data_IF_261124600191
#
_entry.id   IF_261124600191
#
_cell.length_a   1.000
_cell.length_b   1.000
_cell.length_c   1.000
_cell.angle_alpha   90.00
_cell.angle_beta   90.00
_cell.angle_gamma   90.00
#
_symmetry.space_group_name_H-M   'P 1'
#
loop_
_entity.id
_entity.type
_entity.pdbx_description
1 polymer ?
#
# COMPACT_ATOMS: atom_id res chain seq x y z
N UNK A 1 36.68 -41.50 5.90
CA UNK A 1 35.24 -41.50 5.70
C UNK A 1 34.66 -40.34 6.42
N UNK A 2 34.11 -41.49 8.03
CA UNK A 2 33.30 -40.95 8.81
C UNK A 2 33.46 -39.88 9.38
N UNK A 3 34.26 -39.56 9.82
CA UNK A 3 34.70 -37.89 10.43
C UNK A 3 34.10 -36.83 9.27
N UNK A 4 34.55 -36.62 8.12
CA UNK A 4 34.00 -36.11 7.09
C UNK A 4 32.56 -35.97 6.91
N UNK A 5 32.08 -36.99 7.41
CA UNK A 5 30.55 -37.13 7.06
C UNK A 5 29.92 -36.71 7.94
N UNK A 6 30.52 -36.58 9.33
CA UNK A 6 29.91 -35.96 10.50
C UNK A 6 29.89 -34.58 10.82
N UNK A 7 31.04 -34.59 10.27
CA UNK A 7 31.09 -32.50 10.14
C UNK A 7 29.80 -31.88 9.06
N UNK A 8 29.90 -32.84 7.96
CA UNK A 8 28.53 -32.32 7.05
C UNK A 8 27.46 -32.54 7.62
N UNK A 9 27.17 -33.43 8.18
CA UNK A 9 26.07 -33.38 9.10
C UNK A 9 25.65 -32.48 9.81
N UNK A 10 26.71 -31.81 10.86
CA UNK A 10 26.82 -30.47 11.60
C UNK A 10 26.56 -29.82 11.09
N UNK A 11 27.29 -29.47 9.45
CA UNK A 11 26.59 -28.10 8.86
C UNK A 11 25.45 -27.93 8.37
N UNK A 12 25.03 -29.23 7.99
CA UNK A 12 23.43 -29.04 7.02
C UNK A 12 22.55 -28.66 8.47
N UNK A 13 22.64 -29.23 9.79
CA UNK A 13 21.93 -29.21 11.01
C UNK A 13 21.85 -27.81 11.07
N UNK A 14 23.21 -26.81 11.23
CA UNK A 14 23.47 -25.35 11.55
C UNK A 14 22.51 -24.95 10.36
N UNK A 15 22.77 -24.75 8.80
CA UNK A 15 22.24 -24.20 8.14
C UNK A 15 20.39 -24.55 8.10
N UNK A 16 20.03 -25.44 8.51
CA UNK A 16 18.46 -25.82 9.10
C UNK A 16 18.27 -24.60 9.96
N UNK A 17 19.21 -24.45 11.15
CA UNK A 17 18.63 -24.16 12.39
C UNK A 17 18.32 -22.23 11.79
N UNK A 18 19.82 -22.09 10.97
CA UNK A 18 19.22 -20.35 10.64
C UNK A 18 18.50 -20.01 9.91
N UNK A 19 18.10 -21.46 9.15
CA UNK A 19 16.91 -21.09 7.89
C UNK A 19 15.50 -20.89 8.63
N UNK A 20 15.26 -21.60 9.56
CA UNK A 20 13.83 -21.76 10.50
C UNK A 20 13.90 -20.53 11.15
N UNK A 21 15.03 -20.16 11.78
CA UNK A 21 15.04 -18.65 12.87
C UNK A 21 14.56 -17.44 12.13
N UNK A 22 15.53 -17.10 10.84
CA UNK A 22 15.20 -16.49 9.58
C UNK A 22 13.75 -15.96 8.80
N UNK A 23 13.02 -17.40 8.89
CA UNK A 23 11.63 -17.89 8.76
C UNK A 23 10.55 -17.07 9.45
N UNK A 24 10.76 -17.64 10.59
CA UNK A 24 9.47 -17.20 11.92
C UNK A 24 10.07 -15.56 11.92
N UNK A 25 10.90 -15.03 11.75
CA UNK A 25 11.16 -13.45 12.37
C UNK A 25 10.36 -12.30 11.46
N UNK A 26 9.94 -13.35 9.88
CA UNK A 26 9.27 -13.00 9.04
C UNK A 26 7.92 -13.02 9.34
N UNK A 27 7.45 -13.66 9.63
CA UNK A 27 5.53 -13.57 9.50
C UNK A 27 5.60 -12.76 10.91
N UNK A 28 6.24 -12.47 11.93
CA UNK A 28 6.43 -11.66 13.27
C UNK A 28 5.98 -10.58 12.55
N UNK A 29 6.60 -9.60 11.53
CA UNK A 29 6.97 -8.55 11.17
C UNK A 29 6.08 -8.31 10.51
N UNK A 30 5.84 -8.84 9.58
CA UNK A 30 4.65 -8.89 8.24
C UNK A 30 3.10 -9.53 8.64
N UNK A 31 2.21 -8.87 9.43
CA UNK A 31 1.13 -9.49 10.02
C UNK A 31 0.05 -8.34 9.54
N UNK A 32 -1.30 -8.82 9.98
CA UNK A 32 -2.64 -8.22 9.30
C UNK A 32 -2.53 -6.68 9.64
N UNK A 33 -2.36 -6.34 11.05
CA UNK A 33 -1.94 -5.26 11.85
C UNK A 33 -1.10 -4.08 11.04
N UNK A 34 -0.18 -4.90 11.06
CA UNK A 34 1.17 -3.97 10.48
C UNK A 34 0.74 -3.74 8.52
N UNK A 35 0.37 -4.60 8.36
CA UNK A 35 -0.29 -4.04 6.43
C UNK A 35 -1.83 -3.29 6.91
N UNK A 36 -2.87 -2.92 7.44
CA UNK A 36 -3.35 -2.52 7.54
C UNK A 36 -2.87 -1.07 8.03
N UNK A 37 -2.33 -1.16 8.89
CA UNK A 37 -1.94 0.49 9.53
C UNK A 37 -1.13 1.03 8.56
N UNK A 38 0.07 0.37 7.51
CA UNK A 38 0.36 1.05 6.64
C UNK A 38 0.02 1.52 5.49
N UNK A 39 -1.27 0.44 5.18
CA UNK A 39 -1.77 1.20 3.71
C UNK A 39 -2.71 2.53 4.57
N UNK A 40 -3.47 2.00 5.68
CA UNK A 40 -4.07 2.97 5.85
C UNK A 40 -3.38 4.42 5.94
N UNK A 41 -2.08 4.43 6.23
CA UNK A 41 -1.03 5.82 6.18
C UNK A 41 -1.00 5.84 5.18
N UNK A 42 -0.71 5.36 4.13
CA UNK A 42 -0.14 5.48 2.67
C UNK A 42 -1.63 6.27 2.36
N UNK A 43 -2.58 5.51 1.89
CA UNK A 43 -4.46 6.07 1.24
C UNK A 43 -4.41 7.16 2.28
N UNK A 44 -4.36 7.32 3.16
CA UNK A 44 -4.89 9.03 4.13
C UNK A 44 -4.22 9.97 3.08
N UNK A 45 -2.81 9.90 3.42
CA UNK A 45 -2.22 10.47 2.97
C UNK A 45 -2.23 11.14 1.20
N UNK A 46 -2.58 9.92 0.81
CA UNK A 46 -2.94 10.30 -1.18
C UNK A 46 -3.98 10.71 -1.20
N UNK A 47 -5.22 10.25 -0.55
CA UNK A 47 -6.47 10.97 -0.47
C UNK A 47 -6.65 12.63 -0.31
N UNK A 48 -5.50 13.24 0.92
CA UNK A 48 -5.25 14.44 1.21
C UNK A 48 -4.60 15.07 0.37
N UNK A 49 -4.32 14.58 -0.48
CA UNK A 49 -3.32 15.25 -1.63
C UNK A 49 -4.13 15.52 -2.72
N UNK A 50 -4.71 14.44 -3.29
CA UNK A 50 -6.07 14.68 -4.18
C UNK A 50 -7.10 15.70 -3.97
N UNK A 51 -7.47 15.34 -2.82
CA UNK A 51 -8.37 16.78 -2.33
C UNK A 51 -7.69 17.82 -2.42
N UNK A 52 -6.62 18.16 -1.65
CA UNK A 52 -5.94 19.66 -1.80
C UNK A 52 -5.89 19.77 -3.02
N UNK A 53 -5.41 19.12 -3.97
CA UNK A 53 -5.53 19.16 -5.35
C UNK A 53 -6.38 19.80 -6.31
N UNK A 54 -8.02 18.93 -5.88
CA UNK A 54 -8.63 19.57 -6.43
C UNK A 54 -9.81 20.66 -5.69
N UNK A 55 -10.02 20.87 -4.67
CA UNK A 55 -10.41 21.49 -3.84
C UNK A 55 -9.98 22.74 -3.58
N UNK A 56 -8.38 22.24 -2.78
CA UNK A 56 -7.93 23.36 -2.50
C UNK A 56 -6.95 24.46 -2.88
N UNK A 57 -6.59 23.59 -4.71
CA UNK A 57 -5.68 24.39 -5.34
C UNK A 57 -4.10 24.14 -4.82
N UNK A 58 -3.78 23.07 -4.15
CA UNK A 58 -2.80 22.71 -4.58
C UNK A 58 -1.53 22.21 -5.77
N UNK A 59 -0.59 23.33 -6.04
CA UNK A 59 0.22 23.39 -7.50
C UNK A 59 0.58 21.48 -7.68
N UNK A 60 0.77 21.24 -8.61
CA UNK A 60 0.48 19.54 -9.59
C UNK A 60 2.07 18.69 -9.06
N UNK A 61 3.18 20.11 -9.27
CA UNK A 61 4.39 19.57 -9.45
C UNK A 61 4.67 19.73 -7.95
N UNK A 62 4.16 19.95 -6.40
CA UNK A 62 4.34 19.66 -5.51
C UNK A 62 3.55 18.41 -5.02
N UNK A 63 2.29 18.69 -5.54
CA UNK A 63 1.33 16.99 -5.43
C UNK A 63 2.34 15.85 -5.66
N UNK A 64 3.33 16.03 -7.07
CA UNK A 64 4.12 14.98 -7.29
C UNK A 64 4.92 14.58 -6.57
N UNK A 65 5.62 15.42 -6.18
CA UNK A 65 6.93 15.82 -4.92
C UNK A 65 6.51 14.80 -3.59
N UNK A 66 5.19 15.28 -3.00
CA UNK A 66 4.04 14.40 -2.15
C UNK A 66 3.63 12.86 -2.47
N UNK A 67 3.10 12.71 -3.57
CA UNK A 67 2.92 11.21 -4.02
C UNK A 67 4.17 10.43 -4.31
N UNK A 68 5.29 10.85 -4.35
CA UNK A 68 6.55 10.29 -4.67
C UNK A 68 7.16 9.84 -3.52
N UNK A 69 6.52 10.48 -2.11
CA UNK A 69 7.02 10.16 -1.11
C UNK A 69 6.08 8.87 -0.31
N UNK A 70 4.94 8.37 -1.01
CA UNK A 70 4.17 7.17 -0.35
C UNK A 70 3.55 6.28 -1.84
N UNK A 71 3.92 6.41 -3.00
CA UNK A 71 3.48 6.15 -4.58
C UNK A 71 5.38 5.26 -5.16
N UNK A 72 5.23 4.37 -5.94
CA UNK A 72 6.01 4.25 -7.49
C UNK A 72 5.37 5.53 -8.03
N UNK A 73 6.73 5.85 -9.15
CA UNK A 73 6.95 6.34 -10.34
C UNK A 73 5.48 6.21 -11.31
N UNK A 74 5.23 5.21 -11.72
CA UNK A 74 4.17 4.57 -12.60
C UNK A 74 2.69 5.10 -12.03
N UNK A 75 2.32 4.53 -10.60
CA UNK A 75 1.06 5.37 -10.20
C UNK A 75 1.42 6.87 -10.11
N UNK A 76 2.16 7.27 -9.65
CA UNK A 76 2.35 8.97 -9.55
C UNK A 76 1.85 9.61 -10.89
N UNK A 77 2.51 9.07 -11.75
CA UNK A 77 2.13 9.74 -13.38
C UNK A 77 0.61 9.51 -13.95
N UNK A 78 -0.05 8.26 -12.95
CA UNK A 78 -1.16 7.98 -13.51
C UNK A 78 -2.02 9.17 -12.78
N UNK A 79 -1.81 8.94 -11.21
CA UNK A 79 -2.64 10.19 -10.43
C UNK A 79 -2.46 11.48 -11.37
N UNK A 80 -1.39 11.89 -11.36
CA UNK A 80 -1.08 13.46 -11.86
C UNK A 80 -2.09 13.02 -13.23
N UNK A 81 -2.45 12.81 -14.28
CA UNK A 81 -2.63 12.56 -15.68
C UNK A 81 -4.04 12.63 -14.84
N UNK A 82 -4.63 11.84 -13.99
CA UNK A 82 -5.94 12.28 -12.99
C UNK A 82 -6.07 13.47 -12.91
N UNK A 83 -5.53 14.04 -11.89
CA UNK A 83 -5.69 15.18 -11.44
C UNK A 83 -5.96 16.12 -12.64
N UNK A 84 -4.95 16.25 -13.84
CA UNK A 84 -4.90 17.37 -14.85
C UNK A 84 -5.82 17.03 -15.49
N UNK A 85 -6.77 15.91 -15.90
CA UNK A 85 -7.91 15.30 -16.69
C UNK A 85 -8.99 16.13 -15.72
N UNK A 86 -9.04 15.99 -14.65
CA UNK A 86 -10.11 16.51 -13.64
C UNK A 86 -10.07 18.06 -13.56
N UNK A 87 -9.29 18.52 -13.21
CA UNK A 87 -8.58 20.56 -13.36
C UNK A 87 -9.43 20.84 -14.99
N UNK A 88 -8.90 20.19 -15.65
CA UNK A 88 -9.22 20.65 -17.44
C UNK A 88 -10.94 20.45 -17.26
N UNK A 89 -11.92 19.59 -16.27
CA UNK A 89 -13.45 18.98 -16.47
C UNK A 89 -13.84 18.86 -15.16
N UNK A 90 -13.97 20.34 -14.98
CA UNK A 90 -14.28 20.31 -13.67
C UNK A 90 -16.10 19.92 -13.58
N UNK A 91 -15.95 19.06 -13.00
CA UNK A 91 -17.53 18.26 -12.62
C UNK A 91 -17.65 17.90 -11.13
N UNK A 92 -18.91 17.83 -10.70
CA UNK A 92 -19.47 17.79 -9.49
C UNK A 92 -18.48 16.39 -8.98
N UNK A 93 -17.69 16.64 -8.49
CA UNK A 93 -16.03 16.18 -7.89
C UNK A 93 -16.80 15.76 -6.22
N UNK A 94 -16.80 13.75 -6.01
CA UNK A 94 -16.80 14.14 -4.42
C UNK A 94 -15.60 14.39 -3.80
N UNK A 95 -16.30 14.83 -2.51
CA UNK A 95 -15.08 15.14 -1.81
C UNK A 95 -14.81 13.69 -0.51
N UNK A 96 -13.88 13.11 -0.39
CA UNK A 96 -13.90 12.34 0.57
C UNK A 96 -12.74 12.42 2.40
N UNK A 97 -13.89 12.53 2.88
CA UNK A 97 -13.72 13.22 4.31
C UNK A 97 -12.81 12.29 4.94
N UNK A 98 -12.81 10.53 4.62
CA UNK A 98 -12.21 9.41 5.61
C UNK A 98 -11.78 8.40 4.86
N UNK A 99 -11.14 7.58 5.00
CA UNK A 99 -11.36 6.22 5.13
C UNK A 99 -11.08 5.25 6.28
N UNK A 100 -11.50 4.21 6.01
CA UNK A 100 -10.93 2.96 6.76
C UNK A 100 -10.73 1.69 5.80
N UNK A 101 -9.13 1.27 6.01
CA UNK A 101 -8.89 -0.06 5.47
C UNK A 101 -9.89 -1.39 6.54
N UNK A 102 -10.90 -2.02 5.74
CA UNK A 102 -11.40 -3.06 6.83
C UNK A 102 -10.33 -4.75 6.89
N UNK A 103 -11.05 -5.83 6.17
CA UNK A 103 -10.37 -6.75 6.65
C UNK A 103 -9.38 -6.47 5.09
N UNK A 104 -8.56 -7.75 5.45
CA UNK A 104 -7.16 -8.06 4.45
C UNK A 104 -7.31 -9.43 3.97
N UNK A 105 -7.13 -9.74 3.06
CA UNK A 105 -7.10 -11.29 2.59
C UNK A 105 -5.52 -10.97 1.85
N UNK A 106 -4.28 -11.94 2.48
CA UNK A 106 -2.85 -11.39 2.13
C UNK A 106 -3.16 -12.57 0.61
N UNK A 107 -2.48 -12.14 -0.34
CA UNK A 107 -2.36 -12.88 -1.43
C UNK A 107 -0.22 -13.51 -1.30
N UNK A 108 0.20 -12.80 -1.25
CA UNK A 108 1.41 -13.13 -1.48
C UNK A 108 2.23 -12.01 -0.68
N UNK A 109 3.36 -12.40 0.29
CA UNK A 109 3.97 -11.59 1.25
C UNK A 109 5.59 -11.69 0.81
N UNK A 110 6.57 -10.74 1.16
CA UNK A 110 8.41 -11.02 1.15
C UNK A 110 8.35 -9.40 2.21
N UNK A 111 9.58 -9.65 2.11
CA UNK A 111 10.24 -8.19 3.15
C UNK A 111 10.38 -7.12 1.90
N UNK A 112 10.05 -7.21 1.10
CA UNK A 112 10.28 -5.97 -0.66
C UNK A 112 9.10 -5.76 -0.92
N UNK A 113 7.79 -6.92 -0.78
CA UNK A 113 6.50 -6.66 -1.42
C UNK A 113 5.63 -7.62 -0.35
N UNK A 114 4.54 -6.21 -0.47
CA UNK A 114 3.31 -7.18 -0.07
C UNK A 114 1.97 -6.98 -1.14
N UNK A 115 1.32 -8.02 -1.41
CA UNK A 115 0.08 -8.47 -1.89
C UNK A 115 -0.83 -8.93 -1.41
N UNK A 116 -2.12 -8.30 -1.18
CA UNK A 116 -3.46 -8.49 -0.73
C UNK A 116 -4.71 -7.99 -1.36
N UNK A 117 -5.99 -8.44 -0.82
CA UNK A 117 -7.22 -7.90 -1.26
C UNK A 117 -7.54 -7.38 0.20
N UNK A 118 -8.24 -5.93 -0.04
CA UNK A 118 -8.98 -5.75 0.99
C UNK A 118 -9.81 -4.87 0.65
N UNK A 119 -11.10 -4.46 1.46
CA UNK A 119 -12.37 -3.58 1.51
C UNK A 119 -12.23 -2.31 1.68
N UNK A 120 -12.39 -1.68 1.32
CA UNK A 120 -12.06 -0.10 2.08
C UNK A 120 -13.26 0.41 1.72
N UNK A 121 -13.94 0.95 2.77
CA UNK A 121 -14.70 1.88 3.22
C UNK A 121 -14.41 3.25 2.90
N UNK A 122 -14.78 4.19 2.49
CA UNK A 122 -14.73 5.22 2.12
C UNK A 122 -16.03 6.28 2.42
N UNK A 123 -15.53 7.28 3.00
CA UNK A 123 -16.53 8.58 3.33
C UNK A 123 -16.63 9.47 2.41
N UNK A 124 -17.72 9.60 1.61
CA UNK A 124 -17.63 10.92 0.53
C UNK A 124 -19.09 11.88 1.07
N UNK A 125 -18.57 12.89 0.82
CA UNK A 125 -19.04 14.13 1.38
C UNK A 125 -19.51 14.92 -0.13
N UNK A 126 -20.71 14.23 -0.59
CA UNK A 126 -21.51 15.58 -1.66
C UNK A 126 -21.83 16.45 -1.29
N UNK A 127 -22.72 17.25 -2.13
CA UNK A 127 -22.92 18.63 -1.52
C UNK A 127 -23.93 18.73 -0.58
N UNK A 128 -25.40 18.16 -0.92
CA UNK A 128 -26.00 18.08 0.30
C UNK A 128 -26.68 16.84 0.98
N UNK A 129 -25.09 15.94 1.13
CA UNK A 129 -25.19 14.59 1.35
C UNK A 129 -23.79 13.89 1.87
N UNK A 130 -24.11 12.80 2.94
CA UNK A 130 -22.79 12.12 2.85
C UNK A 130 -23.13 10.54 2.66
N UNK A 131 -22.17 9.62 2.30
CA UNK A 131 -22.22 8.55 2.09
C UNK A 131 -21.32 7.88 2.61
N UNK A 132 -21.49 6.69 2.89
CA UNK A 132 -20.35 5.49 2.91
C UNK A 132 -20.73 4.65 1.88
N UNK A 133 -19.18 4.06 1.22
CA UNK A 133 -19.23 3.36 0.61
C UNK A 133 -17.87 2.45 0.87
N UNK A 134 -18.37 1.26 0.12
CA UNK A 134 -16.97 0.05 0.65
C UNK A 134 -17.14 -0.53 -1.06
N UNK A 135 -15.69 -0.73 -1.45
CA UNK A 135 -15.02 -1.36 -2.75
C UNK A 135 -14.04 -2.38 -2.15
N UNK A 136 -13.83 -2.94 -3.46
CA UNK A 136 -12.60 -3.95 -2.79
C UNK A 136 -11.88 -3.71 -4.16
N UNK A 137 -10.15 -3.92 -3.57
CA UNK A 137 -9.78 -3.73 -4.24
C UNK A 137 -8.35 -5.01 -3.92
N UNK A 138 -7.56 -4.64 -5.00
CA UNK A 138 -6.02 -5.56 -5.22
C UNK A 138 -5.24 -4.52 -4.89
N UNK A 139 -4.43 -4.66 -3.84
CA UNK A 139 -3.35 -3.58 -3.10
C UNK A 139 -1.85 -4.43 -3.28
N UNK A 140 -0.70 -3.79 -3.63
CA UNK A 140 0.47 -3.94 -3.77
C UNK A 140 1.20 -3.12 -3.24
N UNK A 141 1.92 -3.68 -2.14
CA UNK A 141 3.01 -2.03 -0.96
C UNK A 141 4.35 -3.05 -1.77
N UNK A 142 5.32 -2.25 -2.65
CA UNK A 142 6.85 -2.63 -2.72
C UNK A 142 7.90 -2.03 -1.10
N UNK A 143 8.80 -2.33 -0.83
CA UNK A 143 9.93 -1.48 -0.41
C UNK A 143 10.61 -0.67 -1.04
N UNK A 144 10.94 0.24 -0.59
CA UNK A 144 11.93 1.17 -1.37
C UNK A 144 12.66 1.74 -0.13
N UNK A 145 13.92 2.32 0.10
CA UNK A 145 14.98 2.73 1.00
C UNK A 145 13.76 2.41 2.45
N UNK A 146 13.95 1.20 3.08
CA UNK A 146 13.33 0.49 4.24
C UNK A 146 12.02 1.37 4.34
N UNK A 147 11.32 2.21 3.60
CA UNK A 147 9.86 2.12 3.45
C UNK A 147 9.04 1.28 2.30
N UNK A 148 7.58 1.50 2.51
CA UNK A 148 6.72 0.58 1.79
C UNK A 148 5.65 2.00 1.20
N UNK A 149 5.73 1.53 -0.33
CA UNK A 149 5.45 2.53 -1.00
C UNK A 149 4.14 1.77 -2.18
N UNK A 150 2.89 2.36 -2.09
CA UNK A 150 1.95 1.77 -2.93
C UNK A 150 2.54 1.70 -4.27
N UNK A 151 2.45 0.38 -5.05
CA UNK A 151 2.75 -0.14 -6.35
C UNK A 151 1.89 -0.50 -7.20
N UNK A 152 0.61 -0.66 -6.31
CA UNK A 152 -0.87 -1.42 -7.63
C UNK A 152 -1.89 -1.12 -6.41
N UNK A 153 -2.91 -0.68 -7.32
CA UNK A 153 -4.59 0.29 -6.36
C UNK A 153 -5.12 -0.19 -7.65
N UNK A 154 -5.94 -1.60 -7.34
CA UNK A 154 -7.14 -1.71 -8.58
C UNK A 154 -8.60 -2.20 -7.91
N UNK A 155 -9.85 -1.27 -8.38
CA UNK A 155 -10.79 -1.99 -8.02
C UNK A 155 -10.85 -2.98 -8.69
N UNK A 156 -11.24 -4.41 -7.88
CA UNK A 156 -11.72 -5.36 -8.00
C UNK A 156 -13.10 -5.88 -8.50
N UNK A 157 -13.85 -4.56 -7.33
CA UNK A 157 -15.18 -5.19 -7.54
C UNK A 157 -15.81 -4.30 -7.03
#
# INVERSE_FOLDING_TARGET
MKRKLIVVFILMIIILFFSIGQAQTYDDIINEVFVIKTTRTILVNRMNIMNLCIYEGLDLKLAEEKLKEIEVDALVKEDLKNLVYLRENPTDLEYVSALRVLNISLIDYSLEKIRFNTEIEWEINYYEDKTTEVFKYEIELIRVDDRFLLNRFELIS
#
